data_IF_964095510565
#
_entry.id   IF_964095510565
#
_cell.length_a   1.000
_cell.length_b   1.000
_cell.length_c   1.000
_cell.angle_alpha   90.00
_cell.angle_beta   90.00
_cell.angle_gamma   90.00
#
_symmetry.space_group_name_H-M   'P 1'
#
loop_
_entity.id
_entity.type
_entity.pdbx_description
1 polymer ?
#
# COMPACT_ATOMS: atom_id res chain seq x y z
N UNK A 1 11.92 68.51 -5.17
CA UNK A 1 10.00 68.15 -5.89
C UNK A 1 9.53 67.38 -5.65
N UNK A 2 9.00 67.87 -4.29
CA UNK A 2 7.74 67.42 -4.01
C UNK A 2 6.95 66.48 -3.97
N UNK A 3 6.89 65.96 -2.87
CA UNK A 3 5.34 65.97 -1.74
C UNK A 3 4.44 65.41 -2.39
N UNK A 4 3.88 64.33 -1.15
CA UNK A 4 3.30 64.70 0.22
C UNK A 4 2.61 63.33 0.56
N UNK A 5 3.19 63.00 1.72
CA UNK A 5 2.47 63.27 3.15
C UNK A 5 0.89 62.72 3.13
N UNK A 6 0.72 61.69 4.00
CA UNK A 6 0.17 61.79 5.70
C UNK A 6 -0.67 60.93 5.69
N UNK A 7 -0.17 60.09 7.21
CA UNK A 7 -0.58 59.75 8.28
C UNK A 7 -1.30 58.89 9.02
N UNK A 8 -0.45 57.94 9.77
CA UNK A 8 -1.06 57.61 11.27
C UNK A 8 -2.18 57.04 10.75
N UNK A 9 -2.53 55.92 11.82
CA UNK A 9 -2.90 55.77 13.14
C UNK A 9 -2.76 54.15 13.29
N UNK A 10 -2.06 54.16 14.99
CA UNK A 10 -1.90 53.28 15.43
C UNK A 10 -3.31 52.70 15.86
N UNK A 11 -3.50 51.15 16.14
CA UNK A 11 -4.03 50.74 17.51
C UNK A 11 -3.77 48.81 17.57
N UNK A 12 -3.21 48.72 18.60
CA UNK A 12 -2.83 47.62 18.88
C UNK A 12 -4.65 46.99 19.59
N UNK A 13 -4.60 45.23 19.03
CA UNK A 13 -5.14 44.71 19.99
C UNK A 13 -4.93 43.80 21.02
N UNK A 14 -5.13 43.70 22.13
CA UNK A 14 -4.79 43.06 23.49
C UNK A 14 -4.71 41.24 23.02
N UNK A 15 -3.72 40.74 23.96
CA UNK A 15 -4.02 39.39 24.39
C UNK A 15 -5.24 38.74 24.38
N UNK A 16 -5.76 37.63 23.80
CA UNK A 16 -6.29 36.56 24.09
C UNK A 16 -6.04 35.43 24.35
N UNK A 17 -5.61 34.77 25.26
CA UNK A 17 -4.65 33.57 25.95
C UNK A 17 -6.34 32.72 25.29
N UNK A 18 -6.46 31.86 24.18
CA UNK A 18 -7.32 30.57 24.17
C UNK A 18 -7.02 29.28 24.57
N UNK A 19 -7.33 29.16 25.84
CA UNK A 19 -7.67 27.74 26.71
C UNK A 19 -7.89 26.62 25.57
N UNK A 20 -6.66 25.87 25.67
CA UNK A 20 -7.06 24.57 24.67
C UNK A 20 -8.25 23.78 25.92
N UNK A 21 -9.46 24.02 25.80
CA UNK A 21 -10.06 22.26 26.66
C UNK A 21 -9.61 21.26 26.07
N UNK A 22 -8.91 20.38 26.85
CA UNK A 22 -9.06 18.64 26.30
C UNK A 22 -10.50 18.00 25.61
N UNK A 23 -10.99 18.12 24.68
CA UNK A 23 -12.11 17.26 24.29
C UNK A 23 -12.28 15.78 25.10
N UNK A 24 -12.99 15.62 25.07
CA UNK A 24 -13.46 14.38 26.19
C UNK A 24 -13.58 13.38 24.70
N UNK A 25 -13.35 12.03 25.26
CA UNK A 25 -13.15 11.12 24.44
C UNK A 25 -14.76 10.42 23.19
N UNK A 26 -15.65 11.08 23.82
CA UNK A 26 -17.09 10.72 23.93
C UNK A 26 -17.47 12.29 22.86
N UNK A 27 -16.62 13.58 22.49
CA UNK A 27 -16.65 14.34 21.57
C UNK A 27 -15.87 13.97 20.43
N UNK A 28 -15.00 13.31 20.42
CA UNK A 28 -13.99 12.73 19.32
C UNK A 28 -15.03 11.71 18.34
N UNK A 29 -15.84 11.00 19.40
CA UNK A 29 -16.84 10.02 18.44
C UNK A 29 -18.31 10.87 18.38
N UNK A 30 -18.40 11.86 18.20
CA UNK A 30 -19.65 12.77 18.24
C UNK A 30 -19.09 13.52 16.71
N UNK A 31 -17.48 14.10 16.73
CA UNK A 31 -17.23 14.61 15.54
C UNK A 31 -17.01 13.76 14.24
N UNK A 32 -16.46 12.39 14.53
CA UNK A 32 -15.89 11.47 13.57
C UNK A 32 -17.14 10.81 13.29
N UNK A 33 -18.46 10.82 13.79
CA UNK A 33 -19.96 10.17 13.14
C UNK A 33 -20.68 11.61 12.55
N UNK A 34 -20.29 12.95 12.77
CA UNK A 34 -20.74 14.49 11.88
C UNK A 34 -19.78 14.00 11.05
N UNK A 35 -18.64 13.68 10.75
CA UNK A 35 -17.84 13.92 9.23
C UNK A 35 -18.10 13.04 8.55
N UNK A 36 -18.51 11.16 8.96
CA UNK A 36 -19.22 10.22 8.49
C UNK A 36 -20.48 11.02 7.71
N UNK A 37 -21.47 11.64 8.41
CA UNK A 37 -22.88 11.73 8.06
C UNK A 37 -22.29 13.24 7.02
N UNK A 38 -21.49 14.44 7.00
CA UNK A 38 -21.26 14.75 6.33
C UNK A 38 -20.85 14.77 4.88
N UNK A 39 -19.79 13.16 4.73
CA UNK A 39 -19.63 12.82 3.53
C UNK A 39 -20.72 11.85 2.87
N UNK A 40 -21.25 10.89 3.58
CA UNK A 40 -22.53 10.80 3.05
C UNK A 40 -23.59 12.02 2.48
N UNK A 41 -23.71 12.60 3.02
CA UNK A 41 -24.58 14.06 2.90
C UNK A 41 -23.96 14.28 1.60
N UNK A 42 -22.86 15.00 1.30
CA UNK A 42 -22.15 15.02 -0.05
C UNK A 42 -22.18 14.07 -1.00
N UNK A 43 -22.22 12.70 -0.98
CA UNK A 43 -22.46 11.51 -1.92
C UNK A 43 -24.10 11.74 -2.23
N UNK A 44 -24.94 12.26 -1.46
CA UNK A 44 -26.11 11.53 -1.56
C UNK A 44 -26.95 13.32 -2.33
N UNK A 45 -26.37 14.36 -2.03
CA UNK A 45 -26.22 15.28 -2.51
C UNK A 45 -25.79 15.40 -4.41
N UNK A 46 -24.60 14.71 -4.35
CA UNK A 46 -24.05 14.35 -5.79
C UNK A 46 -25.13 13.34 -6.59
N UNK A 47 -25.50 12.53 -5.98
CA UNK A 47 -26.01 11.52 -6.70
C UNK A 47 -27.69 12.09 -6.83
N UNK A 48 -28.13 12.96 -6.32
CA UNK A 48 -29.15 13.82 -6.56
C UNK A 48 -29.19 14.51 -7.51
N UNK A 49 -28.04 15.43 -7.27
CA UNK A 49 -27.88 15.88 -8.86
C UNK A 49 -27.66 15.61 -9.51
N UNK A 50 -27.18 14.39 -10.15
CA UNK A 50 -27.06 13.59 -11.38
C UNK A 50 -28.18 13.68 -11.90
N UNK A 51 -28.66 12.73 -10.43
CA UNK A 51 -30.40 11.86 -11.28
C UNK A 51 -31.04 13.04 -11.46
N UNK A 52 -31.30 14.08 -10.99
CA UNK A 52 -32.18 15.23 -11.31
C UNK A 52 -31.28 15.55 -12.78
N UNK A 53 -30.32 15.93 -13.25
CA UNK A 53 -29.86 16.52 -14.34
C UNK A 53 -30.47 15.22 -15.24
N UNK A 54 -29.79 13.82 -14.85
CA UNK A 54 -30.26 13.25 -16.31
C UNK A 54 -31.75 13.04 -16.35
N UNK A 55 -32.73 13.27 -15.53
CA UNK A 55 -34.06 13.65 -15.43
C UNK A 55 -34.87 14.60 -16.38
N UNK A 56 -33.81 15.41 -16.20
CA UNK A 56 -34.39 16.87 -16.76
C UNK A 56 -33.77 17.27 -18.16
N UNK A 57 -32.76 16.59 -18.70
CA UNK A 57 -32.49 16.47 -19.77
C UNK A 57 -33.39 15.25 -20.81
N UNK A 58 -33.77 14.30 -20.31
CA UNK A 58 -34.71 13.20 -20.98
C UNK A 58 -35.91 13.62 -21.08
N UNK A 59 -36.58 14.98 -20.49
CA UNK A 59 -38.43 14.91 -20.23
C UNK A 59 -38.13 16.16 -21.90
N UNK A 60 -39.03 15.51 -22.61
CA UNK A 60 -39.28 16.25 -23.82
C UNK A 60 -40.38 17.04 -23.31
N UNK A 61 -40.20 18.14 -24.27
CA UNK A 61 -41.35 19.53 -23.69
C UNK A 61 -43.18 19.27 -23.95
N UNK A 62 -43.69 18.74 -22.55
CA UNK A 62 -45.22 17.73 -23.00
C UNK A 62 -46.30 19.37 -23.09
N UNK A 63 -46.61 19.42 -24.35
CA UNK A 63 -47.96 20.25 -23.96
C UNK A 63 -49.18 19.61 -23.81
N UNK A 64 -49.84 19.88 -23.01
CA UNK A 64 -51.24 19.14 -22.31
C UNK A 64 -50.64 17.55 -22.10
N UNK A 65 -50.84 17.15 -20.54
CA UNK A 65 -50.98 15.81 -19.57
C UNK A 65 -51.95 14.95 -20.52
N UNK A 66 -51.59 14.33 -21.17
CA UNK A 66 -52.72 12.61 -20.97
C UNK A 66 -52.26 12.25 -20.17
N UNK A 67 -53.55 11.52 -19.59
CA UNK A 67 -53.92 10.70 -18.24
C UNK A 67 -53.54 9.21 -18.44
N UNK A 68 -51.85 9.27 -17.44
CA UNK A 68 -51.19 8.44 -17.86
C UNK A 68 -52.37 6.59 -17.28
N UNK A 69 -52.43 5.75 -18.33
CA UNK A 69 -52.76 4.46 -18.24
C UNK A 69 -52.67 3.89 -16.93
N UNK A 70 -53.44 3.21 -16.21
CA UNK A 70 -52.97 2.44 -15.15
C UNK A 70 -51.77 1.52 -15.07
N UNK A 71 -51.89 1.00 -15.79
CA UNK A 71 -50.10 0.43 -16.16
C UNK A 71 -49.00 1.16 -15.65
N UNK A 72 -48.58 2.28 -16.95
CA UNK A 72 -47.91 2.87 -16.41
C UNK A 72 -47.83 3.81 -15.09
N UNK A 73 -48.53 4.03 -14.42
CA UNK A 73 -48.92 3.96 -12.80
C UNK A 73 -48.50 3.71 -11.61
N UNK A 74 -48.57 1.85 -12.10
CA UNK A 74 -48.18 1.37 -11.41
C UNK A 74 -46.82 0.86 -11.87
N UNK A 75 -45.98 0.87 -12.87
CA UNK A 75 -44.92 0.95 -13.17
C UNK A 75 -44.27 2.13 -12.35
N UNK A 76 -44.58 3.55 -12.47
CA UNK A 76 -43.61 4.81 -11.66
C UNK A 76 -44.00 3.98 -10.07
N UNK A 77 -45.31 3.48 -9.64
CA UNK A 77 -45.25 3.28 -8.20
C UNK A 77 -44.09 2.16 -7.61
N UNK A 78 -43.93 1.18 -8.54
CA UNK A 78 -42.79 0.17 -8.09
C UNK A 78 -41.80 0.75 -8.56
N UNK A 79 -41.02 1.41 -9.50
CA UNK A 79 -39.78 2.23 -9.41
C UNK A 79 -39.65 3.08 -8.66
N UNK A 80 -41.15 3.79 -7.99
CA UNK A 80 -40.95 4.94 -6.89
C UNK A 80 -40.57 4.07 -5.68
N UNK A 81 -41.19 2.84 -5.51
CA UNK A 81 -40.98 2.00 -4.00
C UNK A 81 -39.71 1.86 -4.12
N UNK A 82 -38.52 1.07 -5.38
CA UNK A 82 -37.72 0.79 -5.34
C UNK A 82 -36.46 1.48 -4.99
N UNK A 83 -36.74 2.84 -5.54
CA UNK A 83 -35.98 4.20 -5.61
C UNK A 83 -36.00 4.46 -4.25
N UNK A 84 -37.18 4.35 -2.94
CA UNK A 84 -37.43 4.44 -1.58
C UNK A 84 -36.60 3.35 -0.87
N UNK A 85 -36.78 2.32 -1.64
CA UNK A 85 -35.80 1.30 -0.69
C UNK A 85 -34.64 1.66 -0.72
N UNK A 86 -34.12 1.98 -2.10
CA UNK A 86 -32.60 2.03 -2.36
C UNK A 86 -31.91 3.34 -1.43
N UNK A 87 -32.52 4.23 -0.87
CA UNK A 87 -32.31 5.23 -0.64
C UNK A 87 -32.87 5.24 1.35
N UNK A 88 -33.35 4.24 1.59
CA UNK A 88 -33.65 3.36 2.28
C UNK A 88 -32.10 2.61 3.23
N UNK A 89 -31.58 1.92 1.92
CA UNK A 89 -30.47 1.45 1.97
C UNK A 89 -29.16 2.55 2.58
N UNK A 90 -29.16 3.61 1.49
CA UNK A 90 -28.15 4.26 1.64
C UNK A 90 -27.94 5.24 2.94
N UNK A 91 -29.00 5.25 4.00
CA UNK A 91 -29.49 6.13 4.99
C UNK A 91 -29.08 5.74 5.89
N UNK A 92 -29.70 4.27 6.36
CA UNK A 92 -29.84 3.65 7.65
C UNK A 92 -28.75 3.20 7.58
N UNK A 93 -28.17 2.68 8.83
CA UNK A 93 -26.50 2.08 9.36
C UNK A 93 -26.82 0.52 8.97
N UNK A 94 -27.88 -0.18 8.65
CA UNK A 94 -28.09 -1.19 8.44
C UNK A 94 -27.54 -1.68 7.01
N UNK A 95 -28.76 -0.69 6.36
CA UNK A 95 -28.64 -0.83 4.72
C UNK A 95 -27.07 -0.20 4.51
N UNK A 96 -26.64 0.58 5.36
CA UNK A 96 -24.81 0.98 4.88
C UNK A 96 -23.90 0.01 5.07
N UNK A 97 -23.89 -1.24 6.16
CA UNK A 97 -23.32 -2.10 6.39
C UNK A 97 -23.89 -3.26 5.41
N UNK A 98 -25.17 -3.52 4.90
CA UNK A 98 -25.34 -4.63 3.64
C UNK A 98 -24.63 -3.98 2.58
N UNK A 99 -25.17 -3.18 2.27
CA UNK A 99 -24.51 -2.43 0.89
C UNK A 99 -22.70 -2.87 1.05
N UNK A 100 -22.42 -2.50 2.60
CA UNK A 100 -20.60 -2.57 2.40
C UNK A 100 -20.24 -4.11 2.15
N UNK A 101 -21.26 -4.79 2.81
CA UNK A 101 -20.85 -6.67 2.83
C UNK A 101 -21.07 -6.97 1.51
N UNK A 102 -21.76 -6.51 0.89
CA UNK A 102 -22.31 -7.42 -0.48
C UNK A 102 -20.82 -6.41 -1.73
N UNK A 103 -20.35 -5.31 -1.67
CA UNK A 103 -19.37 -4.96 -2.32
C UNK A 103 -17.98 -4.92 -1.38
N UNK A 104 -17.66 -5.72 -0.28
CA UNK A 104 -16.55 -6.27 -0.06
C UNK A 104 -16.85 -7.57 -0.75
N UNK A 105 -17.83 -8.40 -0.89
CA UNK A 105 -18.32 -9.90 -0.85
C UNK A 105 -17.55 -10.00 -2.57
N UNK A 106 -17.86 -8.80 -3.32
CA UNK A 106 -18.04 -9.16 -4.55
C UNK A 106 -16.53 -8.39 -4.73
N UNK A 107 -15.97 -7.53 -4.21
CA UNK A 107 -14.17 -7.31 -4.60
C UNK A 107 -12.81 -8.59 -3.86
N UNK A 108 -13.75 -9.08 -2.80
CA UNK A 108 -13.28 -10.38 -2.51
C UNK A 108 -13.08 -11.25 -3.34
N UNK A 109 -13.92 -12.18 -4.08
CA UNK A 109 -14.55 -12.90 -5.20
C UNK A 109 -13.56 -12.67 -6.20
N UNK A 110 -13.14 -11.59 -6.17
CA UNK A 110 -12.44 -11.25 -7.11
C UNK A 110 -10.43 -11.00 -7.26
N UNK A 111 -10.54 -11.87 -5.97
CA UNK A 111 -8.64 -11.87 -5.58
C UNK A 111 -8.41 -13.24 -5.99
N UNK A 112 -7.27 -13.84 -6.29
CA UNK A 112 -6.57 -15.09 -5.67
C UNK A 112 -6.45 -14.89 -4.55
N UNK A 113 -7.29 -16.11 -4.00
CA UNK A 113 -7.00 -16.12 -2.54
C UNK A 113 -6.00 -17.55 -2.95
N UNK A 114 -4.75 -17.30 -1.78
CA UNK A 114 -3.66 -18.22 -1.54
C UNK A 114 -3.84 -18.62 -0.14
N UNK A 115 -4.39 -19.90 0.20
CA UNK A 115 -5.15 -20.67 1.21
C UNK A 115 -3.53 -21.13 2.03
N UNK A 116 -2.45 -20.80 1.60
CA UNK A 116 -0.61 -21.36 2.00
C UNK A 116 -0.89 -22.90 1.94
N UNK A 117 -1.68 -23.36 1.19
CA UNK A 117 -1.40 -24.85 0.92
C UNK A 117 -0.63 -25.17 -0.69
N UNK A 118 0.94 -23.92 -0.28
CA UNK A 118 1.60 -24.07 -1.61
C UNK A 118 2.18 -25.34 -1.23
N UNK A 119 2.30 -26.15 -2.48
CA UNK A 119 2.57 -27.97 -2.89
C UNK A 119 4.30 -27.34 -2.61
N UNK A 120 4.53 -27.73 -1.31
CA UNK A 120 6.18 -28.08 -1.05
C UNK A 120 6.31 -28.99 -2.21
N UNK A 121 6.64 -29.34 -3.15
CA UNK A 121 7.22 -29.98 -4.01
C UNK A 121 8.41 -30.77 -2.97
N UNK A 122 8.26 -31.65 -2.09
CA UNK A 122 9.77 -32.35 -1.42
C UNK A 122 11.16 -32.67 -1.97
N UNK A 123 10.49 -33.16 -3.70
CA UNK A 123 11.53 -33.51 -4.16
C UNK A 123 12.37 -32.62 -4.37
N UNK A 124 11.91 -31.14 -4.97
CA UNK A 124 13.49 -30.57 -5.54
C UNK A 124 14.29 -30.13 -4.52
N UNK A 125 13.83 -30.14 -3.14
CA UNK A 125 14.50 -29.54 -2.23
C UNK A 125 15.69 -30.51 -1.64
N UNK A 126 15.63 -32.07 -1.89
CA UNK A 126 16.64 -32.58 -1.64
C UNK A 126 17.91 -32.44 -2.26
N UNK A 127 18.18 -31.94 -3.39
CA UNK A 127 19.00 -32.16 -4.70
C UNK A 127 19.65 -30.51 -4.57
N UNK A 128 19.07 -29.34 -4.04
CA UNK A 128 19.88 -28.27 -4.02
C UNK A 128 20.46 -28.48 -2.68
N UNK A 129 20.01 -29.07 -1.65
CA UNK A 129 20.98 -29.44 -0.34
C UNK A 129 22.51 -29.88 -0.85
N UNK A 130 22.57 -30.61 -1.49
CA UNK A 130 23.68 -31.47 -2.17
C UNK A 130 24.67 -30.95 -2.15
N UNK A 131 24.49 -29.53 -3.04
CA UNK A 131 25.79 -28.78 -3.72
C UNK A 131 26.61 -27.63 -2.89
N UNK A 132 26.26 -27.56 -1.44
CA UNK A 132 26.18 -26.89 -0.78
C UNK A 132 27.87 -27.49 0.16
N UNK A 133 27.76 -29.08 0.21
CA UNK A 133 28.97 -29.74 0.91
C UNK A 133 30.82 -28.96 0.32
N UNK A 134 30.91 -27.81 0.59
CA UNK A 134 32.38 -27.49 0.33
C UNK A 134 32.91 -27.38 1.55
N UNK A 135 34.24 -27.70 1.99
CA UNK A 135 34.98 -28.36 3.41
C UNK A 135 35.37 -26.87 3.79
N UNK A 136 35.20 -26.68 5.28
CA UNK A 136 35.66 -25.37 6.05
C UNK A 136 36.38 -24.79 6.06
N UNK A 137 36.67 -23.82 5.02
CA UNK A 137 36.71 -22.67 5.79
C UNK A 137 36.54 -22.30 6.78
N UNK A 138 37.23 -21.79 7.90
CA UNK A 138 37.26 -20.91 9.16
C UNK A 138 37.15 -19.60 8.77
N UNK A 139 35.87 -19.35 8.27
CA UNK A 139 35.39 -17.91 7.58
C UNK A 139 34.67 -17.24 9.22
N UNK A 140 35.05 -16.33 9.76
CA UNK A 140 34.40 -15.70 11.35
C UNK A 140 33.16 -14.87 10.75
N UNK A 141 32.46 -16.14 10.89
CA UNK A 141 30.82 -15.91 10.99
C UNK A 141 30.42 -15.15 11.92
N UNK A 142 30.52 -13.70 11.66
CA UNK A 142 29.52 -12.73 12.20
C UNK A 142 28.08 -12.67 12.03
N UNK A 143 27.47 -14.15 12.61
CA UNK A 143 26.03 -13.90 12.24
C UNK A 143 25.47 -12.93 13.62
N UNK A 144 24.28 -12.33 12.71
CA UNK A 144 23.45 -11.35 13.55
C UNK A 144 22.99 -12.33 14.94
N UNK A 145 23.24 -11.75 15.84
CA UNK A 145 22.36 -12.73 16.96
C UNK A 145 21.05 -12.95 16.90
N UNK A 146 21.20 -14.22 16.42
CA UNK A 146 19.51 -14.31 16.46
C UNK A 146 19.14 -14.38 17.60
N UNK A 147 18.01 -14.59 18.07
CA UNK A 147 16.86 -14.46 19.07
C UNK A 147 17.01 -15.71 19.53
N UNK A 148 17.51 -16.41 20.57
CA UNK A 148 17.57 -18.03 20.81
C UNK A 148 15.99 -18.04 20.70
N UNK A 149 15.63 -19.03 19.74
CA UNK A 149 14.42 -19.43 19.56
C UNK A 149 14.02 -20.69 20.51
N UNK A 150 14.75 -21.03 21.27
CA UNK A 150 15.10 -22.43 22.66
C UNK A 150 14.72 -21.59 23.56
N UNK A 151 14.88 -20.16 24.04
CA UNK A 151 14.76 -19.84 25.80
C UNK A 151 13.30 -18.73 25.72
N UNK A 152 12.36 -18.81 24.72
CA UNK A 152 11.13 -17.82 24.55
C UNK A 152 10.29 -18.00 23.70
N UNK A 153 9.34 -18.82 23.88
CA UNK A 153 8.55 -18.55 21.96
C UNK A 153 7.36 -16.96 22.78
N UNK A 154 8.43 -16.19 22.84
CA UNK A 154 7.94 -14.45 22.70
C UNK A 154 7.05 -14.50 20.85
N UNK A 155 5.85 -14.65 21.15
CA UNK A 155 5.20 -14.39 20.05
C UNK A 155 5.57 -13.05 19.22
N UNK A 156 5.82 -12.77 17.62
CA UNK A 156 5.78 -11.49 17.42
C UNK A 156 5.03 -10.32 17.74
N UNK A 157 5.60 -9.59 18.23
CA UNK A 157 4.81 -8.10 18.56
C UNK A 157 3.35 -7.70 17.80
N UNK A 158 2.70 -7.80 18.35
CA UNK A 158 1.37 -7.32 17.64
C UNK A 158 0.41 -6.26 18.84
N UNK A 159 0.32 -5.21 18.34
CA UNK A 159 -0.79 -4.33 18.83
C UNK A 159 -1.96 -4.48 18.14
N UNK A 160 -3.00 -4.15 19.40
CA UNK A 160 -4.79 -4.04 19.06
C UNK A 160 -4.55 -2.80 17.78
N UNK A 161 -5.49 -2.77 16.70
CA UNK A 161 -5.25 -1.45 15.68
C UNK A 161 -3.74 -1.23 14.91
N UNK A 162 -3.32 -1.93 15.09
CA UNK A 162 -1.90 -1.75 14.15
C UNK A 162 -1.77 -3.38 13.41
N UNK A 163 -2.40 -3.11 11.71
CA UNK A 163 -2.24 -3.67 10.51
C UNK A 163 -1.09 -3.94 10.09
N UNK A 164 -0.27 -5.03 9.65
CA UNK A 164 1.01 -5.47 9.00
C UNK A 164 0.83 -6.05 7.81
N UNK A 165 0.70 -5.49 6.79
CA UNK A 165 1.05 -6.36 5.41
C UNK A 165 1.92 -6.43 4.20
N UNK A 166 2.41 -7.53 4.51
CA UNK A 166 3.21 -7.43 3.23
C UNK A 166 3.24 -7.39 1.77
N UNK A 167 3.78 -6.56 1.47
CA UNK A 167 3.35 -6.12 -0.25
C UNK A 167 4.57 -6.41 -0.63
N UNK A 168 4.17 -7.76 -1.77
CA UNK A 168 5.56 -8.49 -2.60
C UNK A 168 5.12 -8.15 -4.02
N UNK A 169 6.39 -8.12 -4.88
CA UNK A 169 6.32 -7.87 -6.08
C UNK A 169 7.01 -8.97 -6.72
N UNK A 170 6.42 -9.64 -7.36
CA UNK A 170 7.23 -10.67 -8.22
C UNK A 170 7.19 -10.61 -9.89
N UNK A 171 8.70 -11.04 -9.84
CA UNK A 171 8.76 -11.22 -11.26
C UNK A 171 8.16 -12.59 -11.97
N UNK A 172 7.57 -12.73 -13.28
CA UNK A 172 7.03 -13.89 -13.23
C UNK A 172 8.33 -14.78 -14.07
N UNK A 173 8.69 -15.97 -13.49
CA UNK A 173 9.41 -16.28 -14.28
C UNK A 173 8.55 -17.53 -15.16
N UNK A 174 9.35 -17.40 -16.53
CA UNK A 174 8.53 -18.01 -17.82
C UNK A 174 8.58 -19.72 -17.79
N UNK A 175 9.17 -20.52 -16.74
CA UNK A 175 9.76 -21.26 -16.65
C UNK A 175 9.26 -22.25 -16.24
N UNK A 176 7.56 -22.19 -15.93
CA UNK A 176 6.98 -22.83 -15.52
C UNK A 176 7.17 -24.12 -14.06
N UNK A 177 7.76 -24.02 -13.40
CA UNK A 177 8.16 -24.70 -12.19
C UNK A 177 8.64 -24.15 -11.17
N UNK A 178 9.68 -22.82 -11.30
CA UNK A 178 10.33 -22.08 -10.30
C UNK A 178 9.56 -21.12 -10.03
N UNK A 179 9.40 -20.79 -8.18
CA UNK A 179 8.58 -19.49 -7.89
C UNK A 179 9.48 -18.54 -8.17
N UNK A 180 9.23 -17.36 -8.82
CA UNK A 180 10.40 -16.13 -8.92
C UNK A 180 10.76 -15.68 -7.65
N UNK A 181 11.96 -14.85 -7.90
CA UNK A 181 12.32 -13.58 -7.14
C UNK A 181 11.46 -12.78 -6.64
N UNK A 182 10.83 -12.38 -5.52
CA UNK A 182 10.87 -11.59 -5.21
C UNK A 182 11.82 -10.30 -5.02
N UNK A 183 11.49 -9.28 -5.97
CA UNK A 183 12.57 -8.16 -5.88
C UNK A 183 12.30 -7.05 -4.85
N UNK A 184 10.77 -6.86 -4.45
CA UNK A 184 10.10 -5.42 -4.24
C UNK A 184 9.45 -6.25 -2.80
N UNK A 185 9.95 -6.47 -1.77
CA UNK A 185 9.85 -6.59 -0.26
C UNK A 185 8.96 -5.38 0.92
N UNK A 186 7.81 -5.18 1.15
CA UNK A 186 7.29 -4.23 1.99
C UNK A 186 6.85 -4.33 2.87
N UNK A 187 6.05 -3.68 4.03
CA UNK A 187 5.65 -3.96 5.23
C UNK A 187 4.39 -2.38 4.89
N UNK A 188 2.98 -2.93 4.65
CA UNK A 188 2.37 -2.05 5.06
C UNK A 188 1.62 -1.75 6.01
N UNK A 189 2.25 -1.01 6.82
CA UNK A 189 1.64 -0.60 8.30
C UNK A 189 0.44 0.13 8.47
N UNK A 190 -0.75 -0.15 8.67
CA UNK A 190 -2.02 0.63 8.93
C UNK A 190 -2.01 0.99 10.39
N UNK A 191 -2.26 2.41 10.61
CA UNK A 191 -2.30 2.68 12.30
C UNK A 191 -3.40 3.06 12.79
N UNK A 192 -4.49 2.44 13.23
CA UNK A 192 -5.96 2.98 13.41
C UNK A 192 -5.67 3.94 14.54
N UNK A 193 -4.63 4.30 15.39
CA UNK A 193 -4.90 4.64 17.08
C UNK A 193 -3.90 6.60 16.31
N UNK A 194 -3.32 6.15 15.48
CA UNK A 194 -2.57 7.53 15.28
C UNK A 194 -3.12 8.19 14.09
N UNK A 195 -3.81 7.34 13.12
CA UNK A 195 -4.58 7.12 11.80
C UNK A 195 -3.28 7.24 10.42
N UNK A 196 -2.48 6.85 10.93
CA UNK A 196 -0.90 6.81 10.06
C UNK A 196 -1.14 5.71 9.19
N UNK A 197 -0.14 5.82 7.67
CA UNK A 197 -0.36 4.73 7.06
C UNK A 197 1.13 4.64 6.63
N UNK A 198 2.34 3.81 7.10
CA UNK A 198 3.71 3.53 6.77
C UNK A 198 3.88 2.27 6.12
N UNK A 199 4.40 2.64 5.85
CA UNK A 199 5.86 1.88 4.30
C UNK A 199 6.53 1.48 4.55
N UNK A 200 7.41 0.28 5.08
CA UNK A 200 8.80 0.23 5.46
C UNK A 200 9.11 -0.85 4.20
N UNK A 201 10.71 -0.64 3.61
CA UNK A 201 11.00 -1.10 2.98
C UNK A 201 12.31 -2.50 3.37
N UNK A 202 11.50 -3.51 3.05
CA UNK A 202 12.82 -4.80 3.54
C UNK A 202 14.09 -4.68 2.44
N UNK A 203 15.21 -4.36 2.55
CA UNK A 203 16.04 -4.67 1.06
C UNK A 203 16.34 -6.23 1.35
N UNK A 204 16.22 -6.50 -0.03
CA UNK A 204 16.20 -8.10 -0.27
C UNK A 204 17.62 -8.75 0.15
N UNK A 205 18.64 -7.88 0.20
CA UNK A 205 19.90 -8.59 0.39
C UNK A 205 21.04 -8.60 1.72
N UNK A 206 19.84 -8.06 2.70
CA UNK A 206 20.19 -8.14 4.12
C UNK A 206 20.50 -9.37 4.13
N UNK A 207 21.21 -9.43 5.32
CA UNK A 207 21.90 -11.00 5.93
C UNK A 207 20.70 -11.29 7.26
N UNK A 208 20.31 -12.37 7.18
CA UNK A 208 19.23 -12.58 8.16
C UNK A 208 19.03 -14.17 8.65
N UNK A 209 18.55 -14.51 9.71
CA UNK A 209 18.39 -15.85 9.79
C UNK A 209 17.20 -16.42 9.06
N UNK A 210 17.15 -17.57 8.30
CA UNK A 210 16.24 -18.30 8.00
C UNK A 210 15.57 -19.40 8.45
N UNK A 211 14.14 -19.91 9.00
CA UNK A 211 13.48 -20.80 10.03
C UNK A 211 14.74 -22.12 9.15
N UNK A 212 14.95 -23.24 9.81
CA UNK A 212 15.22 -24.58 9.42
C UNK A 212 16.53 -24.46 8.29
N UNK A 213 17.11 -23.39 7.75
CA UNK A 213 18.38 -23.09 6.88
C UNK A 213 19.11 -22.46 7.52
N UNK A 214 20.38 -22.45 7.03
CA UNK A 214 21.55 -21.04 7.64
C UNK A 214 21.16 -19.65 6.91
N UNK A 215 21.47 -18.63 7.80
CA UNK A 215 21.43 -17.55 7.52
C UNK A 215 21.56 -17.05 6.22
N UNK A 216 20.69 -16.30 5.41
CA UNK A 216 21.15 -16.08 4.07
C UNK A 216 20.45 -14.22 3.19
N UNK A 217 20.32 -14.23 1.82
CA UNK A 217 19.69 -12.75 1.92
C UNK A 217 18.03 -13.12 2.24
N UNK A 218 17.58 -12.30 2.40
CA UNK A 218 15.96 -12.11 3.18
C UNK A 218 15.41 -12.93 2.22
N UNK A 219 15.60 -12.38 0.82
CA UNK A 219 14.95 -12.66 -0.42
C UNK A 219 14.56 -14.38 -0.74
N UNK A 220 15.97 -15.06 -0.42
CA UNK A 220 16.26 -16.36 -0.28
C UNK A 220 15.15 -17.43 0.33
N UNK A 221 13.93 -16.52 1.08
CA UNK A 221 13.61 -16.73 1.95
C UNK A 221 11.96 -17.49 1.51
N UNK A 222 11.82 -16.33 0.41
CA UNK A 222 10.91 -16.75 -0.45
C UNK A 222 11.00 -17.42 -1.62
N UNK A 223 12.17 -18.16 -2.21
CA UNK A 223 12.60 -18.42 -2.94
C UNK A 223 12.67 -20.23 -2.45
N UNK A 224 12.86 -20.25 -1.44
CA UNK A 224 12.91 -21.30 -0.61
C UNK A 224 11.52 -21.80 -0.10
N UNK A 225 10.43 -21.33 0.36
CA UNK A 225 9.58 -21.97 0.79
C UNK A 225 8.62 -20.94 0.96
N UNK A 226 8.67 -19.65 -0.17
CA UNK A 226 7.88 -19.37 -0.35
C UNK A 226 7.00 -18.08 0.88
N UNK A 227 5.57 -17.70 0.48
CA UNK A 227 5.46 -16.45 1.92
C UNK A 227 5.64 -17.07 2.96
N UNK A 228 4.65 -18.64 3.34
CA UNK A 228 5.12 -18.94 4.49
C UNK A 228 6.31 -19.06 5.23
N UNK A 229 7.57 -19.02 4.44
CA UNK A 229 8.82 -18.91 5.52
C UNK A 229 9.45 -17.71 5.26
N UNK A 230 8.68 -16.88 4.62
CA UNK A 230 9.23 -15.33 4.54
C UNK A 230 8.56 -14.57 5.51
N UNK A 231 7.56 -14.93 6.01
CA UNK A 231 6.63 -14.92 7.37
C UNK A 231 7.49 -15.25 8.55
N UNK A 232 8.16 -16.46 8.84
CA UNK A 232 8.63 -16.64 9.57
C UNK A 232 10.11 -16.31 9.61
N UNK A 233 10.46 -15.67 8.78
CA UNK A 233 11.94 -15.13 8.36
C UNK A 233 11.48 -14.00 8.92
N UNK A 234 10.74 -12.77 8.88
CA UNK A 234 10.69 -11.90 8.81
C UNK A 234 10.62 -11.38 11.05
N UNK A 235 9.54 -12.19 11.09
CA UNK A 235 8.62 -12.54 12.37
C UNK A 235 10.09 -12.61 13.66
N UNK A 236 10.94 -13.54 12.65
CA UNK A 236 12.12 -14.27 13.90
C UNK A 236 12.68 -12.83 13.88
N UNK A 237 13.24 -12.23 12.75
CA UNK A 237 14.34 -11.62 13.19
C UNK A 237 14.16 -9.95 12.98
N UNK A 238 12.58 -9.63 12.81
CA UNK A 238 12.26 -8.05 13.13
C UNK A 238 11.25 -7.87 14.53
N UNK A 239 10.46 -9.29 15.26
CA UNK A 239 9.64 -8.98 15.77
C UNK A 239 8.94 -8.68 16.23
N UNK A 240 8.37 -8.63 14.83
CA UNK A 240 7.10 -8.57 14.47
C UNK A 240 5.40 -8.68 13.67
N UNK A 241 4.81 -9.06 14.30
CA UNK A 241 3.19 -10.04 13.83
C UNK A 241 2.91 -9.52 12.04
N UNK A 242 2.33 -10.29 11.14
CA UNK A 242 2.09 -9.93 9.67
C UNK A 242 1.05 -10.48 9.61
N UNK A 243 0.02 -9.65 8.95
CA UNK A 243 -1.41 -9.70 9.21
C UNK A 243 -2.12 -10.76 7.87
N UNK A 244 -1.20 -10.83 6.98
CA UNK A 244 -0.94 -11.16 5.35
C UNK A 244 -0.44 -10.32 4.50
N UNK A 245 -0.23 -10.97 3.38
CA UNK A 245 0.34 -10.41 1.95
C UNK A 245 -0.56 -10.07 0.89
N UNK A 246 -0.54 -9.34 0.20
CA UNK A 246 -0.58 -9.04 -1.12
C UNK A 246 0.47 -8.86 -2.06
N UNK A 247 0.57 -9.78 -3.11
CA UNK A 247 1.37 -10.12 -4.00
C UNK A 247 1.16 -9.61 -5.67
N UNK A 248 1.89 -8.83 -6.17
CA UNK A 248 1.50 -8.48 -7.42
C UNK A 248 2.40 -8.60 -8.70
N UNK A 249 2.42 -9.56 -9.52
CA UNK A 249 3.24 -9.49 -10.71
C UNK A 249 3.70 -8.40 -11.48
N UNK A 250 4.52 -8.78 -12.05
CA UNK A 250 5.07 -7.57 -12.98
C UNK A 250 3.72 -7.01 -14.21
N UNK A 251 3.79 -7.51 -14.53
CA UNK A 251 2.37 -7.21 -15.84
C UNK A 251 1.14 -6.89 -15.34
N UNK A 252 0.72 -7.39 -14.05
CA UNK A 252 -0.34 -7.03 -13.15
C UNK A 252 -0.26 -5.32 -12.91
N UNK A 253 0.98 -4.67 -12.01
CA UNK A 253 1.59 -3.59 -11.80
C UNK A 253 1.30 -2.68 -12.58
N UNK A 254 2.51 -3.22 -14.50
CA UNK A 254 1.68 -2.08 -15.45
C UNK A 254 0.45 -1.99 -15.90
N UNK A 255 -0.32 -2.82 -15.64
CA UNK A 255 -1.86 -2.62 -16.15
C UNK A 255 -2.66 -2.06 -14.93
N UNK A 256 -2.47 -2.24 -13.63
CA UNK A 256 -2.65 -1.41 -12.66
C UNK A 256 -2.24 0.36 -12.61
N UNK A 257 -1.09 0.45 -13.12
CA UNK A 257 -0.41 1.64 -13.29
C UNK A 257 -1.35 2.64 -14.52
N UNK A 258 -1.38 1.85 -15.69
CA UNK A 258 -2.28 2.16 -16.80
C UNK A 258 -3.94 2.49 -17.07
N UNK A 259 -4.58 1.09 -15.99
CA UNK A 259 -5.72 2.11 -15.39
C UNK A 259 -6.18 2.83 -14.61
N UNK A 260 -5.24 3.20 -13.65
CA UNK A 260 -5.50 4.36 -13.25
C UNK A 260 -4.83 5.70 -13.72
N UNK A 261 -4.51 5.67 -15.33
CA UNK A 261 -3.87 6.50 -16.04
C UNK A 261 -2.55 7.45 -15.94
N UNK A 262 -1.83 6.26 -15.39
CA UNK A 262 -0.48 6.57 -15.14
C UNK A 262 -0.27 7.18 -13.81
N UNK A 263 1.14 7.16 -13.58
CA UNK A 263 1.50 7.88 -12.37
C UNK A 263 2.72 9.05 -12.47
N UNK A 264 2.71 10.13 -11.85
CA UNK A 264 3.46 11.25 -11.67
C UNK A 264 4.71 11.11 -10.91
N UNK A 265 5.59 11.39 -11.98
CA UNK A 265 7.29 11.22 -11.43
C UNK A 265 8.25 11.71 -12.02
N UNK A 266 8.76 12.63 -10.77
CA UNK A 266 9.94 13.51 -11.63
C UNK A 266 11.14 12.89 -12.06
N UNK A 267 11.83 12.52 -12.95
CA UNK A 267 12.66 12.13 -13.35
C UNK A 267 14.09 13.17 -13.28
N UNK A 268 14.92 12.79 -12.81
CA UNK A 268 16.27 13.39 -13.33
C UNK A 268 16.49 13.39 -14.58
N UNK A 269 17.84 14.29 -15.37
CA UNK A 269 18.20 13.93 -16.36
C UNK A 269 18.91 12.54 -16.75
N UNK A 270 19.64 12.26 -15.90
CA UNK A 270 20.45 10.81 -15.91
C UNK A 270 19.02 9.68 -15.48
N UNK A 271 18.44 9.47 -15.41
CA UNK A 271 17.16 8.60 -14.80
C UNK A 271 16.50 8.47 -16.51
N UNK A 272 16.10 9.46 -17.23
CA UNK A 272 15.73 10.14 -18.06
C UNK A 272 15.98 9.54 -19.53
N UNK A 273 17.84 9.84 -19.41
CA UNK A 273 18.45 9.32 -20.39
C UNK A 273 18.71 7.84 -20.17
N UNK A 274 18.96 7.01 -18.97
CA UNK A 274 19.25 5.42 -18.92
C UNK A 274 17.80 4.77 -18.91
N UNK A 275 16.54 5.54 -18.92
CA UNK A 275 15.27 4.88 -19.27
C UNK A 275 15.06 4.75 -21.21
N UNK A 276 15.49 5.88 -21.68
CA UNK A 276 15.29 5.82 -22.63
C UNK A 276 16.57 5.03 -23.60
N UNK A 277 17.73 4.91 -23.36
CA UNK A 277 18.36 4.48 -23.63
C UNK A 277 19.14 2.85 -23.59
N UNK A 278 18.29 2.55 -22.63
CA UNK A 278 18.30 0.80 -22.25
C UNK A 278 16.73 0.33 -22.27
N UNK A 279 17.21 -1.26 -22.25
CA UNK A 279 15.59 -2.36 -22.01
C UNK A 279 15.08 -2.03 -21.26
N UNK A 280 14.98 -1.20 -19.86
CA UNK A 280 14.41 -1.11 -18.68
C UNK A 280 12.70 -0.95 -18.92
N UNK A 281 12.76 -0.10 -19.39
CA UNK A 281 11.16 0.29 -20.49
C UNK A 281 11.36 -0.62 -21.52
N UNK A 282 10.59 -1.97 -21.42
CA UNK A 282 10.97 -2.83 -22.41
C UNK A 282 10.07 -2.45 -23.89
N UNK A 283 9.28 -1.69 -23.69
CA UNK A 283 8.61 -1.71 -25.26
C UNK A 283 9.01 -0.11 -25.61
N UNK A 284 10.32 -0.54 -26.99
CA UNK A 284 10.66 0.74 -27.42
C UNK A 284 9.95 1.98 -27.86
N UNK A 285 8.42 1.91 -27.84
CA UNK A 285 7.71 3.35 -28.23
C UNK A 285 7.85 3.92 -26.94
N UNK A 286 7.71 3.59 -25.98
CA UNK A 286 7.72 4.21 -24.79
C UNK A 286 8.82 4.93 -24.15
N UNK A 287 9.62 4.42 -24.75
CA UNK A 287 11.10 5.18 -24.83
C UNK A 287 11.49 6.53 -24.72
N UNK A 288 10.45 7.19 -24.12
CA UNK A 288 10.27 9.39 -24.95
C UNK A 288 9.94 9.90 -23.09
N UNK A 289 10.68 9.49 -22.25
CA UNK A 289 10.68 10.13 -21.07
C UNK A 289 11.37 11.23 -21.33
N UNK A 290 11.23 12.50 -20.46
CA UNK A 290 12.50 13.42 -20.19
C UNK A 290 12.34 13.76 -18.65
N UNK A 291 13.68 14.65 -18.46
CA UNK A 291 14.04 15.39 -17.52
C UNK A 291 12.54 15.73 -16.91
N UNK A 292 12.87 16.08 -15.46
CA UNK A 292 11.05 16.75 -14.62
C UNK A 292 10.09 15.81 -14.61
N UNK A 293 9.12 16.65 -14.51
CA UNK A 293 7.74 15.97 -14.14
C UNK A 293 7.46 15.24 -15.74
N UNK A 294 6.75 14.03 -15.69
CA UNK A 294 6.55 12.70 -16.76
C UNK A 294 4.84 11.99 -15.75
N UNK A 295 4.44 11.57 -16.60
CA UNK A 295 2.95 11.04 -16.60
C UNK A 295 3.26 9.55 -17.32
N UNK A 296 4.18 8.71 -16.10
CA UNK A 296 4.85 7.20 -16.76
C UNK A 296 3.20 6.57 -17.00
N UNK A 297 3.47 5.85 -17.94
CA UNK A 297 2.73 4.67 -17.99
C UNK A 297 3.39 3.23 -17.05
N UNK A 298 2.22 2.16 -17.38
CA UNK A 298 2.98 1.29 -16.24
C UNK A 298 3.92 0.34 -16.62
N UNK A 299 4.62 0.44 -18.21
CA UNK A 299 6.07 0.22 -18.70
C UNK A 299 7.18 1.11 -18.54
N UNK A 300 6.43 1.97 -18.32
CA UNK A 300 7.69 3.53 -17.89
C UNK A 300 7.75 3.47 -15.86
N UNK A 301 6.92 2.99 -15.41
CA UNK A 301 7.21 3.10 -14.17
C UNK A 301 7.92 1.91 -13.58
N UNK A 302 7.09 1.12 -14.16
CA UNK A 302 8.01 -0.68 -14.19
C UNK A 302 9.63 -0.54 -14.30
N UNK A 303 9.69 0.74 -15.52
CA UNK A 303 11.27 -0.03 -15.85
C UNK A 303 12.02 1.23 -14.97
N UNK A 304 11.08 2.48 -14.59
CA UNK A 304 11.91 3.01 -13.42
C UNK A 304 11.65 2.53 -12.39
N UNK A 305 11.17 1.77 -11.38
CA UNK A 305 11.03 0.85 -10.28
C UNK A 305 12.41 -0.28 -10.45
N UNK A 306 12.86 -0.20 -11.84
CA UNK A 306 14.30 -1.58 -11.66
C UNK A 306 15.23 -0.53 -11.79
N UNK A 307 15.57 0.49 -12.32
CA UNK A 307 17.03 1.45 -12.32
C UNK A 307 17.54 1.19 -10.84
N UNK A 308 18.89 0.26 -10.93
CA UNK A 308 19.60 0.38 -10.15
C UNK A 308 21.25 1.13 -10.73
N UNK A 309 21.88 1.07 -11.58
CA UNK A 309 23.48 1.77 -12.24
C UNK A 309 22.69 3.64 -12.32
N UNK A 310 21.77 4.55 -11.75
CA UNK A 310 21.85 5.60 -12.24
C UNK A 310 21.27 6.49 -10.52
N UNK A 311 22.06 7.14 -10.04
CA UNK A 311 21.54 7.71 -8.83
C UNK A 311 20.02 8.38 -8.80
N UNK A 312 19.41 8.31 -7.72
CA UNK A 312 18.43 8.96 -7.64
C UNK A 312 18.70 10.52 -7.19
N UNK A 313 17.31 11.18 -7.11
CA UNK A 313 17.69 12.99 -6.96
C UNK A 313 18.32 12.65 -5.81
N UNK A 314 17.80 11.96 -4.64
CA UNK A 314 18.80 12.26 -3.52
C UNK A 314 20.26 11.04 -3.34
N UNK A 315 20.57 11.12 -4.54
CA UNK A 315 22.07 10.86 -4.63
C UNK A 315 22.04 8.95 -4.24
N UNK A 316 21.24 8.48 -4.09
CA UNK A 316 21.07 6.44 -4.03
C UNK A 316 21.27 6.00 -5.08
N UNK A 317 22.00 4.80 -4.79
CA UNK A 317 22.66 3.90 -5.70
C UNK A 317 22.47 2.47 -5.22
N UNK A 318 22.32 1.98 -6.58
CA UNK A 318 22.63 -0.13 -6.54
C UNK A 318 20.69 -0.16 -5.84
N UNK A 319 21.01 -1.15 -4.90
CA UNK A 319 19.92 -1.30 -4.34
C UNK A 319 18.77 -0.34 -3.44
N UNK A 320 19.78 0.52 -3.25
CA UNK A 320 19.06 1.48 -2.37
C UNK A 320 18.09 2.73 -2.84
N UNK A 321 18.94 3.03 -4.38
CA UNK A 321 18.02 3.89 -5.32
C UNK A 321 16.97 3.16 -5.74
N UNK A 322 17.15 1.90 -6.07
CA UNK A 322 16.03 0.71 -6.79
C UNK A 322 15.03 1.06 -5.31
N UNK A 323 15.14 0.67 -4.58
CA UNK A 323 14.27 0.77 -3.01
C UNK A 323 13.19 2.11 -3.00
N UNK A 324 14.43 3.18 -2.58
CA UNK A 324 13.95 4.26 -3.30
C UNK A 324 12.77 4.85 -4.15
N UNK A 325 13.07 4.92 -5.34
CA UNK A 325 12.03 4.75 -6.76
C UNK A 325 10.73 3.84 -6.78
N UNK A 326 11.23 2.64 -6.28
CA UNK A 326 9.42 1.56 -5.61
C UNK A 326 8.96 2.66 -4.73
N UNK A 327 9.20 2.97 -3.27
CA UNK A 327 8.41 4.10 -2.36
C UNK A 327 7.85 4.93 -3.50
N UNK A 328 8.63 5.60 -4.33
CA UNK A 328 8.25 7.08 -4.83
C UNK A 328 7.18 6.60 -6.02
N UNK A 329 7.02 5.31 -6.48
CA UNK A 329 6.15 5.04 -7.25
C UNK A 329 4.57 4.67 -6.36
N UNK A 330 4.63 3.81 -5.35
CA UNK A 330 3.73 3.51 -4.40
C UNK A 330 3.05 5.04 -3.71
N UNK A 331 4.07 5.78 -3.18
CA UNK A 331 3.48 7.02 -2.83
C UNK A 331 2.69 7.89 -4.11
N UNK A 332 3.27 7.75 -5.20
CA UNK A 332 1.96 8.13 -6.34
C UNK A 332 1.19 7.64 -6.89
N UNK A 333 0.93 5.98 -6.72
CA UNK A 333 -0.64 5.33 -7.22
C UNK A 333 -1.18 6.24 -5.44
N UNK A 334 -0.63 5.99 -4.11
CA UNK A 334 -1.74 6.54 -3.48
C UNK A 334 -2.15 7.64 -3.79
N UNK A 335 -1.28 8.98 -4.17
CA UNK A 335 -1.64 10.58 -4.10
C UNK A 335 -2.92 10.42 -5.29
N UNK A 336 -2.87 9.65 -6.14
CA UNK A 336 -3.74 9.06 -7.36
C UNK A 336 -4.66 8.57 -6.52
N UNK A 337 -4.87 7.85 -5.83
CA UNK A 337 -5.87 6.77 -4.82
C UNK A 337 -7.02 8.01 -4.32
N UNK A 338 -6.15 8.95 -3.38
CA UNK A 338 -6.56 9.54 -2.49
C UNK A 338 -7.30 10.98 -2.76
N UNK A 339 -7.40 11.16 -4.27
CA UNK A 339 -7.91 12.26 -4.81
C UNK A 339 -9.22 11.71 -5.80
N UNK A 340 -9.69 10.57 -5.56
CA UNK A 340 -10.70 9.86 -5.83
C UNK A 340 -11.95 9.96 -5.16
N UNK A 341 -13.11 9.82 -5.44
CA UNK A 341 -14.16 9.48 -4.65
C UNK A 341 -14.32 8.60 -4.17
N UNK A 342 -15.34 7.61 -3.34
CA UNK A 342 -15.38 6.31 -3.07
C UNK A 342 -16.36 5.60 -4.65
N UNK A 343 -17.64 6.49 -5.24
CA UNK A 343 -17.67 5.29 -6.30
C UNK A 343 -16.47 5.22 -7.21
N UNK A 344 -15.57 5.83 -7.45
CA UNK A 344 -14.72 6.02 -8.55
C UNK A 344 -13.39 4.86 -8.14
N UNK A 345 -13.23 5.02 -6.59
CA UNK A 345 -12.55 4.02 -5.92
C UNK A 345 -13.17 2.37 -6.27
N UNK A 346 -14.63 2.13 -6.03
CA UNK A 346 -14.92 0.71 -6.04
C UNK A 346 -15.18 0.77 -7.54
N UNK A 347 -15.17 1.29 -8.80
CA UNK A 347 -14.41 0.97 -10.03
C UNK A 347 -13.23 0.66 -10.22
N UNK A 348 -12.38 1.12 -9.52
CA UNK A 348 -10.76 0.67 -9.77
C UNK A 348 -10.40 -0.45 -9.39
N UNK A 349 -11.03 -0.89 -7.76
CA UNK A 349 -10.70 -1.61 -7.11
C UNK A 349 -11.79 -3.35 -8.16
N UNK A 350 -12.49 -3.19 -8.11
CA UNK A 350 -13.01 -4.06 -9.26
C UNK A 350 -12.12 -4.67 -10.76
N UNK A 351 -11.53 -3.73 -11.15
CA UNK A 351 -10.48 -3.97 -12.20
C UNK A 351 -9.28 -4.50 -11.54
N UNK A 352 -8.83 -3.74 -10.63
CA UNK A 352 -7.29 -4.29 -9.53
C UNK A 352 -7.50 -5.35 -9.02
N UNK A 353 -8.02 -5.42 -8.22
CA UNK A 353 -8.47 -7.11 -7.78
C UNK A 353 -7.86 -8.51 -7.89
N UNK A 354 -8.20 -8.62 -9.27
CA UNK A 354 -8.62 -9.74 -10.06
C UNK A 354 -6.91 -10.06 -10.44
N UNK A 355 -6.18 -8.43 -10.23
CA UNK A 355 -4.40 -8.53 -10.45
C UNK A 355 -3.50 -8.94 -8.95
N UNK A 356 -4.52 -9.04 -7.94
CA UNK A 356 -4.15 -9.20 -6.83
C UNK A 356 -3.87 -10.82 -6.58
N UNK A 357 -2.88 -11.08 -5.99
CA UNK A 357 -2.91 -12.83 -4.80
C UNK A 357 -2.50 -12.73 -3.06
N UNK A 358 -3.42 -12.87 -2.49
CA UNK A 358 -3.66 -12.12 -0.98
C UNK A 358 -4.37 -13.80 -0.07
N UNK A 359 -3.03 -13.76 0.84
CA UNK A 359 -3.99 -15.01 1.96
C UNK A 359 -5.07 -14.15 2.94
N UNK A 360 -5.30 -12.77 2.94
CA UNK A 360 -5.82 -11.71 3.70
C UNK A 360 -7.71 -12.65 3.75
N UNK A 361 -8.09 -13.04 5.06
CA UNK A 361 -9.14 -13.61 5.10
C UNK A 361 -10.10 -12.40 4.55
N UNK A 362 -11.68 -12.55 4.13
CA UNK A 362 -12.28 -11.70 3.62
C UNK A 362 -12.95 -11.10 4.88
N UNK A 363 -13.22 -11.47 6.18
CA UNK A 363 -13.46 -10.66 7.31
C UNK A 363 -12.46 -10.30 7.52
N UNK A 364 -11.52 -10.25 7.64
CA UNK A 364 -10.00 -9.21 7.88
C UNK A 364 -9.75 -8.18 6.84
N UNK A 365 -9.98 -8.05 5.52
CA UNK A 365 -10.02 -7.74 4.10
C UNK A 365 -11.24 -6.62 4.69
N UNK A 366 -12.24 -6.65 4.73
CA UNK A 366 -13.55 -6.46 4.83
C UNK A 366 -13.24 -4.98 6.03
N UNK A 367 -12.52 -5.44 7.27
CA UNK A 367 -12.24 -4.82 7.96
C UNK A 367 -11.42 -3.63 7.77
N UNK A 368 -10.07 -4.28 7.50
CA UNK A 368 -9.19 -3.66 7.04
C UNK A 368 -9.65 -2.53 5.79
N UNK A 369 -10.32 -2.87 4.76
CA UNK A 369 -11.11 -1.79 3.51
C UNK A 369 -11.85 -0.68 4.17
N UNK A 370 -12.75 -0.86 5.27
CA UNK A 370 -12.95 -0.06 6.14
C UNK A 370 -12.31 0.84 7.15
N UNK A 371 -11.56 0.53 7.71
CA UNK A 371 -10.63 0.96 8.69
C UNK A 371 -9.99 2.18 7.53
N UNK A 372 -9.24 1.74 6.62
CA UNK A 372 -8.65 2.72 5.34
C UNK A 372 -9.42 3.64 4.96
N UNK A 373 -10.46 3.40 4.26
CA UNK A 373 -11.27 4.82 3.94
C UNK A 373 -11.72 5.81 4.94
N UNK A 374 -12.03 4.73 6.32
CA UNK A 374 -12.09 5.62 7.43
C UNK A 374 -11.55 6.74 7.81
N UNK A 375 -9.92 6.40 7.96
CA UNK A 375 -8.83 6.86 8.11
C UNK A 375 -8.43 8.68 7.76
N UNK A 376 -9.28 8.51 5.92
CA UNK A 376 -8.76 10.06 5.71
C UNK A 376 -7.30 10.43 5.67
N UNK A 377 -6.63 9.23 4.85
CA UNK A 377 -4.96 9.51 5.07
C UNK A 377 -4.71 10.50 3.91
N UNK A 378 -3.58 11.38 4.60
CA UNK A 378 -3.19 12.42 3.36
C UNK A 378 -2.21 12.27 2.62
N UNK A 379 -0.88 11.22 3.69
CA UNK A 379 0.09 11.02 3.03
C UNK A 379 0.57 9.75 3.39
N UNK A 380 1.85 8.50 3.25
CA UNK A 380 2.34 7.63 3.69
C UNK A 380 4.38 7.85 4.45
N UNK A 381 4.22 7.87 5.54
CA UNK A 381 5.54 7.39 6.14
C UNK A 381 5.87 6.71 4.96
N UNK A 382 7.34 6.73 5.21
CA UNK A 382 8.71 6.44 4.25
C UNK A 382 9.28 5.82 5.56
N UNK A 383 10.25 4.56 5.68
CA UNK A 383 10.97 3.74 6.45
C UNK A 383 11.76 3.02 5.41
N UNK A 384 13.00 2.44 5.73
CA UNK A 384 13.74 1.34 5.27
C UNK A 384 14.60 0.23 6.03
N UNK A 385 14.60 -0.88 6.08
CA UNK A 385 15.89 -1.33 7.14
C UNK A 385 16.63 -2.08 5.72
N UNK A 386 17.92 -1.88 5.95
CA UNK A 386 18.35 -1.59 7.44
C UNK A 386 18.52 -0.29 7.31
N UNK A 387 18.57 0.62 8.36
CA UNK A 387 18.62 1.78 8.40
C UNK A 387 20.28 2.41 8.25
N UNK A 388 20.42 3.60 7.35
CA UNK A 388 21.92 3.71 7.56
C UNK A 388 22.50 4.34 8.99
N UNK A 389 23.78 3.22 8.54
CA UNK A 389 24.68 3.67 9.73
C UNK A 389 24.85 2.31 10.74
N UNK A 390 23.56 1.10 10.56
CA UNK A 390 23.02 0.40 11.28
C UNK A 390 23.06 -1.12 10.40
N UNK A 391 24.27 -1.12 9.59
CA UNK A 391 24.33 -2.66 9.07
C UNK A 391 26.09 -2.06 8.31
N UNK A 392 26.46 -3.54 8.02
CA UNK A 392 27.69 -2.89 7.15
C UNK A 392 27.86 -4.03 6.05
N UNK A 393 28.32 -3.39 4.93
CA UNK A 393 28.21 -4.11 3.70
C UNK A 393 29.56 -5.07 3.81
N UNK A 394 29.61 -6.15 3.56
CA UNK A 394 30.02 -7.87 3.37
C UNK A 394 30.17 -9.12 2.22
N UNK A 395 30.78 -9.37 2.57
CA UNK A 395 30.44 -10.92 1.58
C UNK A 395 30.40 -11.83 2.75
N UNK A 396 29.42 -12.88 2.91
CA UNK A 396 29.51 -14.21 3.32
C UNK A 396 29.07 -15.32 1.92
N UNK A 397 29.98 -16.22 2.36
CA UNK A 397 30.11 -17.42 1.45
C UNK A 397 30.08 -17.40 -0.12
N UNK A 398 30.55 -15.72 -0.27
CA UNK A 398 30.55 -15.93 -2.15
C UNK A 398 29.59 -14.34 -2.20
N UNK A 399 28.51 -14.49 -1.32
CA UNK A 399 27.34 -13.81 -1.79
C UNK A 399 27.83 -11.99 -1.03
N UNK A 400 27.23 -11.02 -1.75
CA UNK A 400 27.68 -9.62 -1.55
C UNK A 400 26.12 -9.26 -0.53
N UNK A 401 26.04 -8.74 0.70
CA UNK A 401 25.13 -8.79 1.58
C UNK A 401 24.72 -7.51 2.37
N UNK A 402 24.12 -7.07 2.96
CA UNK A 402 24.30 -6.01 3.99
C UNK A 402 24.03 -7.04 5.20
N UNK A 403 24.98 -6.71 6.35
CA UNK A 403 24.99 -7.29 7.70
C UNK A 403 24.43 -6.54 8.85
N UNK A 404 22.98 -6.27 9.09
CA UNK A 404 22.27 -6.03 9.90
C UNK A 404 23.11 -5.62 11.41
N UNK A 405 23.14 -4.64 11.74
CA UNK A 405 23.01 -4.56 13.69
C UNK A 405 21.39 -5.23 13.77
N UNK A 406 21.08 -6.00 13.65
CA UNK A 406 19.57 -6.53 14.06
C UNK A 406 18.68 -5.68 15.28
N UNK A 407 19.21 -5.88 16.41
CA UNK A 407 18.59 -5.05 17.27
C UNK A 407 18.56 -3.47 17.28
N UNK A 408 19.20 -2.76 17.07
CA UNK A 408 18.95 -1.65 16.74
C UNK A 408 18.41 -1.51 15.56
N UNK A 409 18.48 -2.15 14.14
CA UNK A 409 17.20 -2.03 13.69
C UNK A 409 15.87 -2.64 13.65
N UNK A 410 16.03 -3.72 14.47
CA UNK A 410 14.79 -4.30 15.39
C UNK A 410 14.02 -2.51 16.10
N UNK A 411 15.05 -2.20 16.92
CA UNK A 411 14.71 -0.85 17.77
C UNK A 411 13.64 0.36 17.24
N UNK A 412 14.43 1.17 15.89
CA UNK A 412 14.00 1.69 15.26
C UNK A 412 12.57 1.51 14.26
N UNK A 413 12.89 0.08 13.90
CA UNK A 413 11.34 -0.38 13.31
C UNK A 413 10.18 -0.12 14.29
N UNK A 414 10.21 -0.66 15.72
CA UNK A 414 9.33 -0.58 16.25
C UNK A 414 8.82 0.50 17.19
N UNK A 415 10.11 1.89 17.09
CA UNK A 415 9.82 3.37 16.77
C UNK A 415 9.01 3.50 16.06
N UNK A 416 9.26 3.03 14.82
CA UNK A 416 8.54 3.54 13.57
C UNK A 416 7.04 2.93 13.18
N UNK A 417 6.90 1.85 13.74
CA UNK A 417 5.56 0.89 13.50
C UNK A 417 4.46 1.44 14.55
N UNK A 418 5.04 1.43 16.15
CA UNK A 418 4.46 1.24 17.23
C UNK A 418 4.33 2.77 17.95
N UNK A 419 5.64 3.07 17.60
CA UNK A 419 5.54 4.87 18.20
C UNK A 419 6.42 4.92 19.46
N UNK A 420 6.81 5.59 20.03
CA UNK A 420 7.77 5.62 21.42
C UNK A 420 7.34 4.55 22.86
N UNK A 421 7.75 3.90 22.90
CA UNK A 421 7.45 2.40 24.29
C UNK A 421 7.10 4.19 25.44
N UNK A 422 5.83 4.16 25.89
CA UNK A 422 5.88 4.79 27.19
C UNK A 422 6.04 3.94 28.30
N UNK A 423 7.04 4.68 28.16
CA UNK A 423 7.78 3.93 29.55
C UNK A 423 6.82 4.39 30.90
N UNK A 424 6.25 3.64 31.60
CA UNK A 424 5.62 3.79 32.35
C UNK A 424 6.38 3.74 33.90
#
# INVERSE_FOLDING_TARGET
>A
MDNHINKNNTDQPSDQTTNRQEESPLEEKILLRGQEDELLLGINKSLGEQVTNELNEKAPYIKKKPKLPLRVKVSFGIVGVILFSFIILLVTPFGRNFLWDIATDYAYGKMSYDDGQAVVNQNESADRNKVLETPPITIVTVTPQAKDMNSNPDLPRKEEGIINVLLLGEEAIDSGTAKGRTDIMMIGTMNTKDKSLKLTSLMRDMLVQIPGYKDNKLNTAYELGGVPLLYQTIELNFDIHIDGYVLVGFDAFENIINKLGGVAITLTEAEAAYLNTTNYISKPEYRNVSAGNNMLNGNQALGYCRIRYVATGDHQLNDFGRTSRQRVVLNAIFDKYKSKSLPQLILYLNDLLPLITTDIKKDDFSDYLKQGVTMNLNNIENFRLPVNQMFEEGSVRGMSVLIPDLQANVNELHQFIFGSIKTE
#
